data_IF_540610703480
#
_entry.id   IF_540610703480
#
_cell.length_a   1.000
_cell.length_b   1.000
_cell.length_c   1.000
_cell.angle_alpha   90.00
_cell.angle_beta   90.00
_cell.angle_gamma   90.00
#
_symmetry.space_group_name_H-M   'P 1'
#
loop_
_entity.id
_entity.type
_entity.pdbx_description
1 polymer ?
#
# COMPACT_ATOMS: atom_id res chain seq x y z
N UNK A 1 1.34 -10.60 -14.03
CA UNK A 1 1.48 -9.38 -13.13
C UNK A 1 0.48 -8.08 -13.82
N UNK A 2 -0.43 -7.72 -12.97
CA UNK A 2 -1.23 -6.88 -13.91
C UNK A 2 -0.89 -5.01 -12.82
N UNK A 3 -1.23 -4.15 -13.98
CA UNK A 3 -1.81 -3.11 -13.57
C UNK A 3 -2.63 -2.61 -12.05
N UNK A 4 -2.09 -1.99 -11.24
CA UNK A 4 -3.00 -1.47 -10.14
C UNK A 4 -2.50 -0.06 -10.30
N UNK A 5 -4.30 0.30 -9.81
CA UNK A 5 -4.66 1.32 -8.98
C UNK A 5 -5.39 1.72 -8.21
N UNK A 6 -5.56 1.95 -6.92
CA UNK A 6 -6.51 2.44 -6.01
C UNK A 6 -6.55 4.09 -5.34
N UNK A 7 -7.19 4.24 -4.90
CA UNK A 7 -7.31 6.22 -4.28
C UNK A 7 -7.85 6.08 -2.53
N UNK A 8 -8.33 5.12 -2.52
CA UNK A 8 -8.85 5.16 -1.01
C UNK A 8 -8.47 3.35 -0.28
N UNK A 9 -7.06 3.82 0.05
CA UNK A 9 -6.31 2.62 0.47
C UNK A 9 -5.93 2.96 1.87
N UNK A 10 -5.79 2.76 3.03
CA UNK A 10 -5.27 2.71 4.51
C UNK A 10 -4.89 2.01 5.14
N UNK A 11 -3.14 1.71 5.88
CA UNK A 11 -2.53 1.04 5.74
C UNK A 11 -3.40 0.17 7.48
N UNK A 12 -3.20 -1.05 7.78
CA UNK A 12 -4.07 -1.54 8.84
C UNK A 12 -2.82 -2.07 9.62
N UNK A 13 -1.60 -2.24 8.68
CA UNK A 13 -0.65 -2.88 9.62
C UNK A 13 0.36 -2.95 8.68
N UNK A 14 1.75 -2.91 9.81
CA UNK A 14 2.93 -2.83 9.34
C UNK A 14 4.20 -3.65 9.87
N UNK A 15 4.82 -4.46 8.89
CA UNK A 15 6.08 -5.34 9.81
C UNK A 15 7.53 -4.89 8.96
N UNK A 16 8.21 -4.61 9.64
CA UNK A 16 9.56 -3.89 9.38
C UNK A 16 10.46 -5.10 9.47
N UNK A 17 11.01 -5.31 8.69
CA UNK A 17 12.36 -6.38 8.59
C UNK A 17 13.48 -5.71 7.81
N UNK A 18 14.50 -6.62 8.01
CA UNK A 18 16.00 -5.85 7.72
C UNK A 18 16.13 -5.42 6.75
N UNK A 19 15.64 -6.28 5.20
CA UNK A 19 15.70 -6.09 3.80
C UNK A 19 14.37 -5.21 3.33
N UNK A 20 13.47 -5.35 4.04
CA UNK A 20 12.42 -4.72 3.30
C UNK A 20 11.10 -4.70 3.86
N UNK A 21 10.12 -3.66 4.00
CA UNK A 21 9.13 -3.07 4.90
C UNK A 21 7.79 -4.23 4.47
N UNK A 22 6.72 -4.40 4.81
CA UNK A 22 5.61 -5.16 4.66
C UNK A 22 4.75 -4.06 5.34
N UNK A 23 3.83 -3.84 4.75
CA UNK A 23 2.54 -3.06 4.30
C UNK A 23 1.36 -3.83 4.20
N UNK A 24 0.52 -3.99 5.23
CA UNK A 24 -0.90 -4.72 5.00
C UNK A 24 -1.86 -3.31 4.52
N UNK A 25 -2.46 -3.67 3.50
CA UNK A 25 -3.30 -1.98 3.23
C UNK A 25 -4.49 -2.73 2.37
N UNK A 26 -5.76 -1.95 3.01
CA UNK A 26 -7.15 -2.01 2.79
C UNK A 26 -7.76 -1.15 1.55
N UNK A 27 -7.88 -1.71 0.56
CA UNK A 27 -8.55 -0.60 -0.14
C UNK A 27 -9.77 -0.40 0.19
N UNK A 28 -10.40 0.64 0.39
CA UNK A 28 -11.83 1.00 1.59
C UNK A 28 -13.36 0.61 0.56
N UNK A 29 -12.84 0.91 -0.47
CA UNK A 29 -14.07 0.93 -1.85
C UNK A 29 -14.15 -0.55 -2.43
N UNK A 30 -13.54 -1.17 -2.32
CA UNK A 30 -13.91 -2.89 -2.63
C UNK A 30 -13.52 -4.01 -1.33
N UNK A 31 -13.50 -3.33 0.10
CA UNK A 31 -13.01 -4.04 1.19
C UNK A 31 -11.56 -5.40 0.80
N UNK A 32 -11.18 -5.15 -0.04
CA UNK A 32 -9.61 -6.33 -0.78
C UNK A 32 -8.84 -5.68 0.21
N UNK A 33 -7.79 -6.74 0.61
CA UNK A 33 -6.80 -6.10 1.48
C UNK A 33 -5.35 -7.10 0.56
N UNK A 34 -4.53 -5.69 0.58
CA UNK A 34 -3.40 -6.35 -0.13
C UNK A 34 -2.19 -6.38 0.73
N UNK A 35 -0.67 -6.85 0.18
CA UNK A 35 0.69 -7.14 0.74
C UNK A 35 1.76 -6.25 -0.24
N UNK A 36 1.80 -4.68 0.49
CA UNK A 36 2.59 -3.99 -0.11
C UNK A 36 3.94 -4.13 0.36
N UNK A 37 5.55 -4.62 -0.63
CA UNK A 37 6.69 -4.79 -0.55
C UNK A 37 7.23 -3.74 -0.69
N UNK A 38 8.21 -2.90 0.70
CA UNK A 38 8.86 -1.96 0.04
C UNK A 38 9.96 -1.89 0.31
N UNK A 39 11.10 -2.46 -0.55
CA UNK A 39 11.70 -3.16 -0.83
C UNK A 39 13.12 -2.27 -0.64
N UNK A 40 12.77 -1.01 -0.72
CA UNK A 40 13.69 0.66 -1.27
C UNK A 40 13.70 1.23 0.56
N UNK A 41 12.71 0.83 1.29
CA UNK A 41 12.24 1.42 2.76
C UNK A 41 12.32 2.63 2.35
N UNK A 42 11.67 3.31 1.09
CA UNK A 42 11.69 4.32 1.26
C UNK A 42 9.97 5.49 1.45
N UNK A 43 9.31 4.49 1.58
CA UNK A 43 7.74 4.78 2.55
C UNK A 43 7.58 4.87 3.53
N UNK A 44 6.79 5.63 3.99
CA UNK A 44 6.30 5.96 5.51
C UNK A 44 4.87 5.91 5.49
N UNK A 45 3.91 4.99 5.93
CA UNK A 45 2.55 5.14 6.21
C UNK A 45 1.90 5.06 7.58
N UNK A 46 1.09 5.85 7.66
CA UNK A 46 0.44 6.47 8.96
C UNK A 46 -1.20 5.94 9.02
N UNK A 47 -1.68 4.95 9.91
CA UNK A 47 -2.28 4.21 10.54
C UNK A 47 -3.94 4.96 10.08
N UNK A 48 -4.06 6.67 10.39
CA UNK A 48 -4.79 7.27 10.03
C UNK A 48 -4.98 8.30 9.09
N UNK A 49 -4.35 7.34 7.39
CA UNK A 49 -3.98 8.27 6.62
C UNK A 49 -4.93 7.49 5.11
N UNK A 50 -5.46 8.20 4.51
CA UNK A 50 -6.22 7.49 3.18
C UNK A 50 -4.95 7.83 2.20
N UNK A 51 -4.21 6.55 1.12
CA UNK A 51 -3.32 6.80 0.75
C UNK A 51 -4.30 6.45 -1.45
N UNK A 52 -3.53 6.92 -2.28
CA UNK A 52 -3.43 6.74 -3.64
C UNK A 52 -1.52 6.15 -3.83
N UNK A 53 -2.31 4.19 -4.56
CA UNK A 53 -1.59 3.88 -4.67
C UNK A 53 -1.49 3.14 -5.97
N UNK A 54 -0.56 3.09 -6.40
CA UNK A 54 -0.31 2.71 -8.03
C UNK A 54 0.88 1.52 -7.98
N UNK A 55 0.87 0.48 -9.06
CA UNK A 55 1.71 -0.24 -8.79
C UNK A 55 1.41 -1.58 -9.68
N UNK A 56 1.96 -2.44 -9.46
CA UNK A 56 1.63 -4.05 -9.99
C UNK A 56 1.20 -4.92 -8.76
N UNK A 57 0.59 -6.02 -9.58
CA UNK A 57 -0.21 -6.69 -8.49
C UNK A 57 0.07 -8.18 -9.22
N UNK A 58 -0.18 -9.39 -8.12
CA UNK A 58 0.51 -10.63 -8.97
C UNK A 58 -1.33 -11.18 -8.47
N UNK A 59 -1.51 -12.78 -8.78
CA UNK A 59 -2.80 -13.02 -8.37
C UNK A 59 -2.62 -13.39 -6.96
N UNK A 60 -1.64 -13.51 -6.07
CA UNK A 60 -1.63 -13.67 -4.89
C UNK A 60 -2.11 -12.21 -4.02
N UNK A 61 -2.63 -11.58 -4.53
CA UNK A 61 -2.46 -10.22 -3.77
C UNK A 61 -1.43 -9.15 -3.16
N UNK A 62 -0.77 -9.67 -3.74
CA UNK A 62 0.91 -9.09 -3.82
C UNK A 62 1.19 -7.68 -4.60
N UNK A 63 1.17 -6.72 -4.02
CA UNK A 63 1.82 -5.51 -4.79
C UNK A 63 3.14 -5.48 -4.32
N UNK A 64 3.39 -5.00 -5.77
CA UNK A 64 5.04 -5.15 -5.54
C UNK A 64 4.71 -3.42 -6.16
N UNK A 65 5.36 -2.16 -5.19
CA UNK A 65 4.76 -0.92 -6.04
C UNK A 65 5.89 -0.10 -5.97
N UNK A 66 6.35 0.43 -7.17
CA UNK A 66 7.13 2.01 -7.05
C UNK A 66 5.90 2.93 -6.97
N UNK A 67 5.63 3.74 -5.20
CA UNK A 67 4.74 3.93 -5.03
C UNK A 67 5.21 5.72 -5.98
N UNK A 68 4.06 5.91 -6.84
CA UNK A 68 4.63 7.16 -7.69
C UNK A 68 4.07 8.45 -6.59
N UNK A 69 3.56 8.48 -6.19
CA UNK A 69 2.75 10.06 -5.54
C UNK A 69 2.34 9.35 -3.83
N UNK A 70 2.39 9.36 -2.66
CA UNK A 70 2.02 9.66 -1.90
C UNK A 70 1.39 10.51 -1.39
N UNK A 71 -0.24 11.12 -1.42
CA UNK A 71 -1.45 12.13 -1.25
C UNK A 71 -2.10 11.65 -0.39
N UNK A 72 -1.74 11.63 0.79
CA UNK A 72 -2.35 11.52 2.28
C UNK A 72 -3.68 12.58 2.43
N UNK A 73 -4.80 11.93 2.43
CA UNK A 73 -5.61 13.08 2.98
C UNK A 73 -6.24 12.96 4.07
N UNK A 74 -6.66 13.74 5.09
CA UNK A 74 -6.98 13.39 6.68
C UNK A 74 -8.39 12.47 6.37
N UNK A 75 -8.49 11.46 7.57
CA UNK A 75 -9.92 10.95 7.48
C UNK A 75 -10.72 11.72 8.34
N UNK A 76 -11.81 12.36 7.64
CA UNK A 76 -12.66 13.69 8.31
C UNK A 76 -13.09 12.61 9.34
#
# INVERSE_FOLDING_TARGET
MFNFSANNMVVINCKELDRYNIFTMKDLDTNRVYLLYDFRKKHVFKRDKIYCVSGKVNSADKLYVSVKKLTSRIKL
#
